data_IF_426977745415
#
_entry.id   IF_426977745415
#
_cell.length_a   1.000
_cell.length_b   1.000
_cell.length_c   1.000
_cell.angle_alpha   90.00
_cell.angle_beta   90.00
_cell.angle_gamma   90.00
#
_symmetry.space_group_name_H-M   'P 1'
#
loop_
_entity.id
_entity.type
_entity.pdbx_description
1 polymer ?
#
# COMPACT_ATOMS: atom_id res chain seq x y z
N UNK A 1 -12.54 -22.66 -14.84
CA UNK A 1 -10.83 -22.56 -14.31
C UNK A 1 -10.88 -20.98 -14.67
N UNK A 2 -9.65 -20.35 -13.86
CA UNK A 2 -9.25 -19.28 -14.48
C UNK A 2 -7.59 -19.42 -13.80
N UNK A 3 -7.38 -18.20 -14.03
CA UNK A 3 -5.13 -18.32 -13.85
C UNK A 3 -5.57 -17.98 -12.81
N UNK A 4 -4.82 -18.73 -11.60
CA UNK A 4 -3.84 -18.02 -10.11
C UNK A 4 -2.53 -17.90 -9.73
N UNK A 5 -1.49 -17.14 -9.49
CA UNK A 5 -0.53 -16.99 -9.17
C UNK A 5 -0.08 -17.71 -7.55
N UNK A 6 0.34 -18.72 -7.59
CA UNK A 6 0.90 -19.57 -5.90
C UNK A 6 2.29 -19.13 -5.82
N UNK A 7 2.48 -19.32 -4.81
CA UNK A 7 3.86 -20.25 -3.88
C UNK A 7 4.03 -21.08 -3.62
N UNK A 8 4.84 -22.03 -4.40
CA UNK A 8 4.57 -23.83 -4.44
C UNK A 8 5.62 -23.91 -3.46
N UNK A 9 6.33 -23.22 -2.92
CA UNK A 9 7.37 -23.34 -1.86
C UNK A 9 7.75 -22.14 -0.94
N UNK A 10 8.81 -22.17 0.20
CA UNK A 10 9.30 -20.89 0.96
C UNK A 10 10.41 -20.69 0.34
N UNK A 11 11.16 -19.42 -0.10
CA UNK A 11 11.79 -19.61 -1.18
C UNK A 11 11.97 -17.68 -1.63
N UNK A 12 12.70 -17.70 -2.88
CA UNK A 12 12.57 -16.84 -3.83
C UNK A 12 12.07 -16.51 -5.11
N UNK A 13 11.45 -15.20 -6.02
CA UNK A 13 10.31 -15.72 -6.81
C UNK A 13 10.48 -17.04 -7.67
N UNK A 14 11.55 -17.28 -7.84
CA UNK A 14 11.32 -19.10 -9.02
C UNK A 14 10.51 -20.11 -7.98
N UNK A 15 9.58 -19.48 -6.71
CA UNK A 15 8.74 -20.49 -6.45
C UNK A 15 7.59 -20.58 -6.95
N UNK A 16 6.94 -19.38 -7.80
CA UNK A 16 5.65 -18.66 -8.49
C UNK A 16 5.65 -19.52 -9.29
N UNK A 17 4.37 -20.24 -9.26
CA UNK A 17 3.57 -20.90 -10.20
C UNK A 17 2.05 -20.06 -10.59
N UNK A 18 1.58 -20.33 -12.05
CA UNK A 18 0.53 -19.67 -12.78
C UNK A 18 0.22 -21.16 -12.54
N UNK A 19 -1.17 -21.48 -11.43
CA UNK A 19 -1.71 -22.62 -11.45
C UNK A 19 -3.24 -21.82 -12.05
N UNK A 20 -4.18 -23.54 -12.69
CA UNK A 20 -5.64 -23.43 -12.99
C UNK A 20 -6.44 -23.60 -11.87
N UNK A 21 -6.99 -22.91 -11.43
CA UNK A 21 -7.85 -22.81 -10.13
C UNK A 21 -9.43 -22.96 -10.52
N UNK A 22 -10.65 -23.65 -9.91
CA UNK A 22 -11.94 -23.56 -9.99
C UNK A 22 -12.00 -21.87 -8.93
N UNK A 23 -13.35 -21.19 -9.49
CA UNK A 23 -13.76 -19.94 -8.48
C UNK A 23 -15.05 -20.76 -8.17
N UNK A 24 -15.29 -20.84 -6.93
CA UNK A 24 -16.30 -21.44 -6.32
C UNK A 24 -17.05 -20.20 -6.61
N UNK A 25 -18.82 -20.37 -6.67
CA UNK A 25 -19.69 -19.61 -6.81
C UNK A 25 -19.84 -18.76 -5.55
N UNK A 26 -19.95 -17.43 -5.77
CA UNK A 26 -20.16 -16.66 -4.18
C UNK A 26 -21.39 -17.39 -3.52
N UNK A 27 -20.41 -17.23 -2.09
CA UNK A 27 -21.96 -17.63 -0.94
C UNK A 27 -22.74 -16.01 -0.62
N UNK A 28 -23.25 -16.12 0.86
CA UNK A 28 -23.81 -15.32 0.79
C UNK A 28 -22.58 -13.83 1.35
N UNK A 29 -22.88 -13.15 0.92
CA UNK A 29 -22.09 -11.50 1.52
C UNK A 29 -21.50 -11.32 0.66
N UNK A 30 -20.96 -12.55 -0.62
CA UNK A 30 -19.57 -12.55 -1.51
C UNK A 30 -20.55 -11.80 -2.86
N UNK A 31 -19.29 -11.89 -3.84
CA UNK A 31 -19.35 -11.43 -5.07
C UNK A 31 -17.90 -12.43 -5.89
N UNK A 32 -18.20 -12.36 -7.26
CA UNK A 32 -17.03 -12.99 -7.97
C UNK A 32 -16.72 -11.77 -8.66
N UNK A 33 -15.00 -11.28 -8.77
CA UNK A 33 -14.96 -10.42 -10.01
C UNK A 33 -13.86 -10.91 -10.60
N UNK A 34 -14.25 -10.30 -11.59
CA UNK A 34 -13.03 -10.37 -13.20
C UNK A 34 -12.36 -9.52 -12.89
N UNK A 35 -10.63 -9.78 -12.64
CA UNK A 35 -9.61 -9.55 -12.20
C UNK A 35 -9.48 -8.48 -13.63
N UNK A 36 -8.94 -7.45 -13.86
CA UNK A 36 -8.49 -6.42 -14.88
C UNK A 36 -7.18 -5.63 -14.29
N UNK A 37 -7.04 -5.76 -13.27
CA UNK A 37 -5.36 -5.58 -12.23
C UNK A 37 -5.57 -6.07 -11.52
N UNK A 38 -4.46 -6.10 -10.33
CA UNK A 38 -3.80 -6.28 -8.92
C UNK A 38 -2.32 -5.82 -9.16
N UNK A 39 -2.33 -5.53 -8.01
CA UNK A 39 -0.69 -4.78 -7.68
C UNK A 39 -0.20 -5.67 -6.62
N UNK A 40 1.30 -5.51 -7.13
CA UNK A 40 2.21 -6.07 -6.36
C UNK A 40 2.38 -5.10 -5.27
N UNK A 41 2.63 -5.40 -3.14
CA UNK A 41 3.42 -4.90 -2.88
C UNK A 41 4.62 -5.73 -2.45
N UNK A 42 5.62 -4.75 -1.14
CA UNK A 42 6.55 -5.67 -0.95
C UNK A 42 6.05 -7.49 0.28
N UNK A 43 4.98 -6.63 0.83
CA UNK A 43 4.75 -7.66 1.60
C UNK A 43 4.13 -9.49 0.42
N UNK A 44 3.73 -9.16 -0.54
CA UNK A 44 3.43 -10.65 -1.17
C UNK A 44 4.94 -11.49 -1.36
N UNK A 45 6.33 -11.09 -1.35
CA UNK A 45 7.13 -11.89 -1.36
C UNK A 45 7.38 -12.35 0.17
N UNK A 46 7.30 -11.17 0.95
CA UNK A 46 7.90 -11.01 2.43
C UNK A 46 6.82 -12.07 2.80
N UNK A 47 5.15 -12.82 2.56
CA UNK A 47 4.76 -13.69 2.74
C UNK A 47 5.52 -15.05 2.68
N UNK A 48 6.01 -15.82 1.58
CA UNK A 48 6.97 -16.89 0.84
C UNK A 48 8.42 -17.13 1.08
N UNK A 49 8.81 -15.95 1.38
CA UNK A 49 10.27 -15.75 1.66
C UNK A 49 11.14 -15.97 2.68
N UNK A 50 9.73 -16.47 3.99
CA UNK A 50 10.57 -17.27 5.41
C UNK A 50 10.54 -16.16 6.18
N UNK A 51 10.35 -14.94 5.65
CA UNK A 51 10.76 -13.33 6.78
C UNK A 51 9.34 -13.45 7.49
N UNK A 52 8.39 -14.32 7.87
CA UNK A 52 7.53 -14.38 9.05
C UNK A 52 7.48 -15.30 9.33
N UNK A 53 8.28 -16.21 9.41
CA UNK A 53 8.54 -17.73 9.36
C UNK A 53 8.34 -18.69 8.16
N UNK A 54 8.15 -20.37 8.22
CA UNK A 54 8.43 -21.47 7.41
C UNK A 54 7.16 -21.92 7.97
N UNK A 55 5.92 -22.05 7.32
CA UNK A 55 4.79 -23.62 7.42
C UNK A 55 4.57 -23.75 6.22
N UNK A 56 5.42 -25.40 6.27
CA UNK A 56 4.16 -25.63 4.84
C UNK A 56 2.74 -25.79 4.43
N UNK A 57 2.31 -25.86 5.81
CA UNK A 57 0.48 -26.39 5.71
C UNK A 57 0.03 -24.74 5.02
N UNK A 58 0.36 -23.58 5.08
CA UNK A 58 0.07 -22.60 4.27
C UNK A 58 0.36 -22.88 2.79
N UNK A 59 1.24 -23.62 2.06
CA UNK A 59 1.29 -23.84 0.67
C UNK A 59 0.62 -24.92 -0.19
N UNK A 60 -0.12 -24.86 -1.34
CA UNK A 60 0.28 -23.43 -2.01
C UNK A 60 -0.55 -22.09 -1.64
N UNK A 61 0.46 -21.11 -1.71
CA UNK A 61 0.20 -19.97 -0.76
C UNK A 61 -0.38 -19.10 -2.42
N UNK A 62 -1.56 -18.46 -2.19
CA UNK A 62 -2.30 -17.64 -3.09
C UNK A 62 -1.84 -15.91 -2.56
N UNK A 63 -1.43 -15.02 -3.50
CA UNK A 63 -0.69 -13.91 -3.02
C UNK A 63 -1.66 -12.82 -3.66
N UNK A 64 -1.33 -11.39 -3.59
CA UNK A 64 -1.98 -10.43 -3.79
C UNK A 64 -3.30 -10.01 -2.71
N UNK A 65 -3.58 -8.75 -2.29
CA UNK A 65 -4.30 -8.17 -1.52
C UNK A 65 -5.19 -7.01 -2.29
N UNK A 66 -5.21 -6.69 -3.49
CA UNK A 66 -5.83 -5.87 -4.22
C UNK A 66 -6.03 -5.91 -5.32
N UNK A 67 -7.27 -5.30 -6.14
CA UNK A 67 -7.63 -5.62 -7.54
C UNK A 67 -8.69 -4.54 -7.50
N UNK A 68 -8.65 -4.76 -8.71
CA UNK A 68 -9.96 -3.45 -9.55
C UNK A 68 -10.28 -4.70 -10.74
N UNK A 69 -11.60 -4.59 -10.68
CA UNK A 69 -12.30 -5.61 -12.11
C UNK A 69 -13.76 -5.42 -12.20
N UNK A 70 -14.52 -6.47 -12.57
CA UNK A 70 -16.03 -6.93 -13.26
C UNK A 70 -16.35 -7.46 -12.47
N UNK A 71 -17.36 -7.57 -11.36
CA UNK A 71 -18.65 -8.04 -10.46
C UNK A 71 -18.50 -9.20 -11.89
N UNK A 72 -18.67 -10.62 -11.68
CA UNK A 72 -19.24 -11.75 -12.99
C UNK A 72 -20.36 -12.36 -11.72
N UNK A 73 -20.44 -13.00 -10.43
CA UNK A 73 -21.60 -12.89 -9.74
C UNK A 73 -21.81 -12.68 -8.63
N UNK A 74 -22.64 -12.49 -7.78
CA UNK A 74 -23.37 -12.22 -6.68
C UNK A 74 -23.77 -13.08 -5.91
N UNK A 75 -23.11 -13.61 -4.75
CA UNK A 75 -24.28 -14.10 -3.56
C UNK A 75 -24.92 -13.74 -3.21
N UNK A 76 -26.23 -14.56 -2.37
CA UNK A 76 -27.33 -13.35 -1.65
C UNK A 76 -27.29 -12.76 -0.69
N UNK A 77 -27.52 -11.20 -0.43
CA UNK A 77 -27.20 -10.68 0.77
C UNK A 77 -26.18 -9.95 0.26
N UNK A 78 -25.38 -9.92 -1.05
CA UNK A 78 -23.84 -9.17 -1.25
C UNK A 78 -23.83 -7.38 -1.30
N UNK A 79 -23.77 -6.95 0.18
CA UNK A 79 -24.15 -5.71 -0.22
C UNK A 79 -22.32 -5.22 0.31
N UNK A 80 -21.99 -4.17 -0.54
CA UNK A 80 -20.99 -3.44 -0.01
C UNK A 80 -21.10 -1.91 0.41
N UNK A 81 -19.86 -1.61 0.58
CA UNK A 81 -20.15 -0.07 1.71
C UNK A 81 -21.10 1.11 1.12
N UNK A 82 -21.81 0.77 -0.02
CA UNK A 82 -22.40 1.89 -0.62
C UNK A 82 -23.77 0.87 -1.42
N UNK A 83 -23.91 0.46 -0.61
CA UNK A 83 -25.50 -0.24 -0.90
C UNK A 83 -24.77 -1.80 -1.81
N UNK A 84 -26.07 -2.38 -2.23
CA UNK A 84 -26.25 -3.95 -3.00
C UNK A 84 -25.17 -3.46 -4.67
N UNK A 85 -24.48 -4.73 -4.91
CA UNK A 85 -23.34 -5.25 -5.91
C UNK A 85 -24.02 -6.04 -6.79
N UNK A 86 -24.22 -5.60 -8.08
CA UNK A 86 -24.44 -6.42 -9.33
C UNK A 86 -23.50 -6.51 -10.12
N UNK A 87 -24.17 -7.81 -10.93
CA UNK A 87 -23.27 -8.39 -11.65
C UNK A 87 -23.09 -6.92 -13.14
N UNK A 88 -21.82 -7.30 -13.63
CA UNK A 88 -21.45 -5.70 -14.36
C UNK A 88 -20.77 -4.87 -13.73
N UNK A 89 -20.82 -4.30 -12.43
CA UNK A 89 -20.31 -3.15 -11.99
C UNK A 89 -18.54 -3.50 -11.64
N UNK A 90 -18.40 -2.36 -12.34
CA UNK A 90 -16.73 -1.78 -11.80
C UNK A 90 -16.38 -1.72 -10.47
N UNK A 91 -15.56 -2.64 -10.26
CA UNK A 91 -15.08 -2.58 -8.59
C UNK A 91 -13.59 -2.05 -8.33
N UNK A 92 -13.22 -2.14 -7.42
CA UNK A 92 -11.65 -1.95 -6.36
C UNK A 92 -12.49 -2.75 -5.29
N UNK A 93 -11.48 -4.02 -5.31
CA UNK A 93 -11.42 -4.67 -4.53
C UNK A 93 -10.61 -4.94 -3.15
N UNK A 94 -10.69 -4.36 -2.06
CA UNK A 94 -9.60 -4.31 -1.01
C UNK A 94 -10.12 -4.34 0.42
N UNK A 95 -10.03 -5.42 1.36
CA UNK A 95 -8.73 -6.50 1.01
C UNK A 95 -9.32 -7.61 0.33
N UNK A 96 -8.67 -7.97 -0.58
CA UNK A 96 -8.49 -8.80 -1.51
C UNK A 96 -7.58 -10.22 -1.46
N UNK A 97 -7.64 -11.24 -0.60
CA UNK A 97 -6.30 -12.18 -0.25
C UNK A 97 -6.45 -12.71 -1.54
N UNK A 98 -5.03 -12.95 -2.67
CA UNK A 98 -5.45 -14.01 -3.47
C UNK A 98 -5.36 -13.42 -4.53
N UNK A 99 -5.69 -11.82 -5.15
CA UNK A 99 -5.57 -10.96 -5.86
C UNK A 99 -5.18 -11.06 -7.44
N UNK A 100 -3.65 -12.05 -7.33
CA UNK A 100 -3.25 -12.34 -8.01
C UNK A 100 -3.76 -13.17 -9.06
N UNK A 101 -4.88 -13.01 -9.45
CA UNK A 101 -5.56 -14.18 -10.65
C UNK A 101 -6.47 -13.53 -11.32
N UNK A 102 -7.21 -14.47 -11.99
CA UNK A 102 -7.88 -13.93 -13.54
C UNK A 102 -9.48 -13.58 -12.72
N UNK A 103 -9.70 -14.51 -11.97
CA UNK A 103 -11.07 -14.06 -11.08
C UNK A 103 -10.77 -14.21 -9.78
N UNK A 104 -11.45 -13.77 -8.78
CA UNK A 104 -11.08 -13.98 -7.27
C UNK A 104 -12.84 -14.19 -6.28
N UNK A 105 -13.11 -14.31 -5.76
CA UNK A 105 -14.19 -14.70 -5.13
C UNK A 105 -13.32 -13.38 -3.41
N UNK A 106 -14.96 -12.42 -3.15
CA UNK A 106 -14.41 -11.49 -2.29
C UNK A 106 -15.70 -11.55 -1.43
N UNK A 107 -15.22 -11.13 -0.17
CA UNK A 107 -16.86 -10.30 0.38
C UNK A 107 -17.19 -9.01 0.48
N UNK A 108 -18.49 -8.66 -0.10
CA UNK A 108 -19.49 -7.71 -0.49
C UNK A 108 -18.57 -6.30 0.40
N UNK A 109 -18.47 -6.39 1.23
CA UNK A 109 -18.10 -5.47 2.43
C UNK A 109 -16.96 -4.83 1.75
N UNK A 110 -15.99 -5.41 1.26
CA UNK A 110 -14.16 -5.12 0.87
C UNK A 110 -14.70 -4.44 -0.77
N UNK A 111 -16.02 -4.19 -1.16
CA UNK A 111 -15.71 -4.27 -2.56
C UNK A 111 -16.70 -2.70 -2.63
N UNK A 112 -15.64 -1.56 -3.61
CA UNK A 112 -16.42 -0.25 -3.45
C UNK A 112 -16.56 -0.03 -5.02
N UNK A 113 -17.09 0.97 -5.44
CA UNK A 113 -17.34 1.08 -6.76
C UNK A 113 -15.85 1.59 -7.29
N UNK A 114 -15.42 1.28 -8.43
CA UNK A 114 -14.43 1.93 -9.25
C UNK A 114 -14.65 3.37 -9.76
N UNK A 115 -14.26 4.74 -9.53
CA UNK A 115 -14.22 5.60 -10.18
C UNK A 115 -14.31 5.55 -11.35
N UNK A 116 -15.35 6.35 -11.85
CA UNK A 116 -15.09 6.23 -13.75
C UNK A 116 -13.84 7.69 -14.35
N UNK A 117 -13.41 6.80 -15.51
CA UNK A 117 -12.15 7.62 -15.82
C UNK A 117 -11.23 7.13 -15.29
N UNK A 118 -10.98 6.50 -14.10
CA UNK A 118 -9.48 5.92 -13.81
C UNK A 118 -9.13 4.88 -14.12
N UNK A 119 -7.98 4.83 -14.79
CA UNK A 119 -7.96 3.11 -15.18
C UNK A 119 -7.28 1.74 -14.15
N UNK A 120 -7.70 0.60 -15.07
CA UNK A 120 -7.81 -0.31 -14.08
C UNK A 120 -6.45 -0.64 -13.41
N UNK A 121 -5.19 -0.32 -13.77
CA UNK A 121 -4.06 -0.39 -13.22
C UNK A 121 -4.28 0.54 -11.98
N UNK A 122 -4.14 2.29 -12.23
CA UNK A 122 -4.59 2.64 -10.85
C UNK A 122 -5.30 2.16 -9.79
N UNK A 123 -6.57 1.94 -10.07
CA UNK A 123 -7.83 1.65 -9.44
C UNK A 123 -7.02 0.19 -8.74
N UNK A 124 -6.90 -0.65 -9.50
CA UNK A 124 -6.30 -1.89 -8.93
C UNK A 124 -4.83 -2.00 -8.07
N UNK A 125 -4.16 -0.32 -8.02
CA UNK A 125 -2.76 -0.73 -7.17
C UNK A 125 -2.72 0.67 -6.10
N UNK A 126 -4.08 1.22 -6.05
CA UNK A 126 -3.93 2.99 -4.73
C UNK A 126 -4.83 2.38 -3.35
N UNK A 127 -5.08 0.81 -3.22
CA UNK A 127 -5.52 0.48 -1.93
C UNK A 127 -4.79 0.07 -0.79
N UNK A 128 -3.89 -0.51 -0.97
CA UNK A 128 -3.23 -1.08 0.21
C UNK A 128 -1.76 -0.40 0.29
N UNK A 129 -1.22 0.63 -0.41
CA UNK A 129 -0.11 1.92 -0.08
C UNK A 129 -1.11 3.28 0.40
N UNK A 130 -2.21 2.81 -0.32
CA UNK A 130 -2.76 4.10 0.00
C UNK A 130 -3.59 4.47 1.66
N UNK A 131 -4.27 3.03 1.90
CA UNK A 131 -4.82 2.29 3.12
C UNK A 131 -3.65 2.54 4.05
N UNK A 132 -2.60 2.20 4.08
CA UNK A 132 -1.42 2.61 5.05
C UNK A 132 -1.04 3.91 5.20
N UNK A 133 -0.97 4.90 4.10
CA UNK A 133 -1.48 6.11 4.10
C UNK A 133 -2.17 6.79 4.98
N UNK A 134 -3.14 6.44 5.00
CA UNK A 134 -4.04 7.33 5.72
C UNK A 134 -3.77 6.94 7.31
N UNK A 135 -3.73 5.22 7.08
CA UNK A 135 -3.83 4.99 8.93
C UNK A 135 -2.37 5.89 9.00
N UNK A 136 -1.33 5.86 8.58
CA UNK A 136 -0.29 6.47 9.07
C UNK A 136 0.09 8.04 9.42
N UNK A 137 -1.23 8.69 8.52
CA UNK A 137 -1.09 9.99 9.07
C UNK A 137 -2.49 10.38 10.46
N UNK A 138 -3.44 9.51 9.62
CA UNK A 138 -4.61 9.48 11.41
C UNK A 138 -3.84 9.39 12.90
N UNK A 139 -2.94 8.00 12.68
CA UNK A 139 -2.28 7.83 13.95
C UNK A 139 -0.91 8.62 14.29
N UNK A 140 -0.04 9.41 13.38
CA UNK A 140 0.28 10.55 13.50
C UNK A 140 0.04 12.11 14.08
N UNK A 141 -1.62 11.85 13.96
CA UNK A 141 -2.27 13.03 13.96
C UNK A 141 -2.03 13.93 12.99
N UNK A 142 -1.65 13.97 11.96
CA UNK A 142 -1.44 14.98 10.91
C UNK A 142 -2.40 15.59 10.42
N UNK A 143 -2.35 17.01 10.75
CA UNK A 143 -2.92 18.29 10.06
C UNK A 143 -2.29 19.38 9.68
N UNK A 144 -3.28 20.60 9.74
CA UNK A 144 -3.07 21.71 8.93
C UNK A 144 -2.00 22.49 9.95
N UNK A 145 -1.01 22.99 9.20
CA UNK A 145 0.34 23.79 10.39
C UNK A 145 1.27 23.03 10.92
N UNK A 146 1.06 21.27 10.75
CA UNK A 146 2.13 20.97 11.19
C UNK A 146 3.15 21.01 10.25
N UNK A 147 4.28 20.15 10.70
CA UNK A 147 5.57 20.08 10.17
C UNK A 147 6.01 18.41 9.88
N UNK A 148 5.77 17.93 9.22
CA UNK A 148 6.16 16.29 9.24
C UNK A 148 7.41 15.79 7.95
N UNK A 149 7.84 14.63 8.60
CA UNK A 149 9.32 14.40 8.29
C UNK A 149 8.30 12.64 7.53
N UNK A 150 8.88 12.69 6.37
CA UNK A 150 8.51 11.64 5.89
C UNK A 150 9.74 10.92 4.83
N UNK A 151 9.61 9.72 5.80
CA UNK A 151 11.18 8.87 5.37
C UNK A 151 11.23 7.90 4.46
N UNK A 152 11.61 7.83 2.65
CA UNK A 152 11.48 6.69 2.00
C UNK A 152 9.61 7.40 1.05
N UNK A 153 10.24 8.60 1.05
CA UNK A 153 8.85 9.52 0.36
C UNK A 153 8.28 8.99 -0.73
N UNK A 154 9.49 8.40 -1.82
CA UNK A 154 9.40 8.37 -2.98
C UNK A 154 8.80 6.78 -3.06
N UNK A 155 8.56 6.53 -2.24
CA UNK A 155 8.27 5.08 -1.99
C UNK A 155 6.89 4.54 -2.67
N UNK A 156 6.55 3.77 -2.55
CA UNK A 156 4.56 3.29 -3.06
C UNK A 156 4.06 3.95 -1.57
N UNK A 157 3.97 3.72 0.08
CA UNK A 157 3.30 4.43 0.54
C UNK A 157 3.92 6.05 0.85
N UNK A 158 4.84 6.00 0.58
CA UNK A 158 5.54 7.22 1.26
C UNK A 158 5.38 8.75 0.20
N UNK A 159 5.26 8.17 -1.08
CA UNK A 159 4.20 9.42 -2.37
C UNK A 159 3.04 9.76 -1.58
N UNK A 160 1.90 8.78 -1.66
CA UNK A 160 0.74 9.21 -1.25
C UNK A 160 0.52 9.64 0.55
N UNK A 161 1.46 9.69 1.57
CA UNK A 161 1.97 9.94 2.43
C UNK A 161 1.67 11.46 1.98
N UNK A 162 3.15 11.95 1.46
CA UNK A 162 3.38 13.04 1.43
C UNK A 162 2.05 13.84 0.34
N UNK A 163 1.61 13.59 -0.79
CA UNK A 163 0.76 13.99 -1.10
C UNK A 163 -0.49 14.42 -0.25
N UNK A 164 -1.04 13.25 0.45
CA UNK A 164 -2.45 13.52 1.19
C UNK A 164 -1.87 14.27 2.50
N UNK A 165 -0.63 14.40 3.03
CA UNK A 165 -0.27 15.41 4.08
C UNK A 165 -0.40 17.05 3.74
N UNK A 166 0.42 16.87 2.42
CA UNK A 166 0.16 18.61 1.99
C UNK A 166 -1.02 18.79 1.90
N UNK A 167 -1.85 17.87 1.24
CA UNK A 167 -3.45 18.10 1.28
C UNK A 167 -4.34 18.49 2.29
N UNK A 168 -3.63 18.21 3.81
CA UNK A 168 -4.30 18.45 4.93
C UNK A 168 -3.71 19.60 5.57
N UNK A 169 -2.83 19.74 4.59
CA UNK A 169 -2.12 21.43 5.11
C UNK A 169 -0.96 21.41 5.80
N UNK A 170 -0.40 20.04 5.92
CA UNK A 170 1.10 20.56 6.55
C UNK A 170 1.84 20.53 5.33
N UNK A 171 3.56 20.98 6.03
CA UNK A 171 4.50 21.20 5.40
C UNK A 171 5.16 19.63 5.41
N UNK A 172 5.99 19.41 4.46
CA UNK A 172 6.16 18.04 4.27
C UNK A 172 7.81 18.48 3.53
N UNK A 173 8.40 17.33 4.91
CA UNK A 173 9.91 17.45 4.40
C UNK A 173 10.07 15.85 4.01
N UNK A 174 10.51 15.49 2.99
CA UNK A 174 10.69 14.38 2.41
C UNK A 174 12.04 13.90 2.03
N UNK A 175 12.27 12.63 2.48
CA UNK A 175 13.29 12.17 2.36
C UNK A 175 13.19 11.07 1.43
N UNK A 176 14.16 11.47 0.32
CA UNK A 176 14.69 10.42 -0.88
C UNK A 176 16.04 10.79 -1.56
N UNK A 177 16.38 9.62 -2.54
CA UNK A 177 17.67 9.90 -3.33
C UNK A 177 17.24 11.08 -4.55
N UNK A 178 18.26 11.86 -4.56
CA UNK A 178 18.26 13.31 -5.42
C UNK A 178 17.25 13.27 -6.80
N UNK A 179 17.90 11.78 -7.17
CA UNK A 179 16.86 11.92 -8.10
C UNK A 179 15.27 11.75 -8.70
N UNK A 180 14.46 11.90 -7.43
CA UNK A 180 13.28 11.88 -6.60
C UNK A 180 12.64 12.91 -6.43
N UNK A 181 13.37 14.40 -6.26
CA UNK A 181 13.40 15.38 -5.84
C UNK A 181 12.32 16.39 -6.55
N UNK A 182 12.82 16.11 -8.07
CA UNK A 182 11.22 17.01 -8.41
C UNK A 182 10.23 16.92 -8.82
N UNK A 183 9.57 15.12 -8.77
CA UNK A 183 8.34 14.90 -8.18
C UNK A 183 8.32 15.08 -6.91
N UNK A 184 9.02 14.84 -5.88
CA UNK A 184 8.16 15.18 -4.78
C UNK A 184 8.20 16.95 -4.58
N UNK A 185 8.39 17.20 -4.97
CA UNK A 185 8.91 19.21 -5.62
C UNK A 185 7.19 19.17 -6.00
N UNK A 186 6.45 18.70 -6.98
CA UNK A 186 5.46 18.68 -7.91
C UNK A 186 4.76 17.81 -6.60
N UNK A 187 4.66 17.20 -5.89
CA UNK A 187 3.74 16.62 -4.73
C UNK A 187 4.09 17.77 -3.64
N UNK A 188 4.18 19.13 -3.61
CA UNK A 188 4.44 19.67 -2.36
C UNK A 188 4.92 19.77 -1.36
N UNK A 189 6.25 19.12 -1.60
CA UNK A 189 6.72 18.63 -0.81
C UNK A 189 8.58 19.60 -0.86
N UNK A 190 9.10 19.56 0.10
CA UNK A 190 11.23 19.57 0.45
C UNK A 190 11.48 18.76 0.51
N UNK A 191 11.70 18.10 -0.73
CA UNK A 191 12.50 17.38 -0.40
C UNK A 191 14.32 17.45 0.25
N UNK A 192 14.75 16.55 0.80
CA UNK A 192 16.09 16.23 0.82
C UNK A 192 16.53 14.81 0.78
N UNK A 193 17.86 15.07 1.06
CA UNK A 193 18.62 13.54 0.74
C UNK A 193 18.97 12.82 2.13
N UNK A 194 18.98 11.58 2.24
CA UNK A 194 19.03 10.98 3.23
C UNK A 194 20.48 10.38 3.30
N UNK A 195 20.91 10.02 4.29
CA UNK A 195 22.40 9.37 4.74
C UNK A 195 23.23 10.65 5.48
N UNK A 196 24.40 10.75 5.65
CA UNK A 196 25.28 11.46 6.28
C UNK A 196 24.81 12.26 6.67
N UNK A 197 24.50 13.13 7.92
CA UNK A 197 23.98 14.80 8.31
C UNK A 197 22.50 14.76 7.84
N UNK A 198 21.95 13.47 8.10
CA UNK A 198 20.17 13.80 7.60
C UNK A 198 19.84 14.91 8.85
N UNK A 199 19.97 14.31 9.91
CA UNK A 199 19.71 15.25 11.06
C UNK A 199 19.44 16.82 10.84
N UNK A 200 20.59 17.32 10.82
CA UNK A 200 21.00 18.41 10.47
C UNK A 200 19.89 19.01 9.20
N UNK A 201 20.54 18.61 7.91
CA UNK A 201 19.79 19.01 6.96
C UNK A 201 18.11 18.84 7.22
N UNK A 202 17.38 17.76 7.81
CA UNK A 202 15.77 18.21 8.57
C UNK A 202 15.62 19.63 9.57
N UNK A 203 16.46 19.98 10.20
CA UNK A 203 16.28 20.67 11.01
C UNK A 203 16.83 22.34 10.08
N UNK A 204 17.65 21.96 9.25
CA UNK A 204 17.97 23.45 8.17
C UNK A 204 16.74 23.28 7.37
N UNK A 205 15.55 22.47 7.27
CA UNK A 205 14.33 22.39 6.13
C UNK A 205 12.99 22.52 7.15
N UNK A 206 13.19 22.89 8.30
CA UNK A 206 12.23 22.86 9.33
C UNK A 206 12.87 23.89 10.61
N UNK A 207 13.25 24.84 10.73
CA UNK A 207 13.51 25.87 11.51
C UNK A 207 12.81 26.34 12.49
N UNK A 208 11.39 25.58 12.30
CA UNK A 208 10.27 26.12 13.46
C UNK A 208 10.21 24.27 14.21
N UNK A 209 10.81 23.49 13.86
CA UNK A 209 11.13 22.43 14.67
C UNK A 209 10.08 21.42 13.43
N UNK A 210 9.61 19.78 14.03
CA UNK A 210 9.08 18.93 13.70
C UNK A 210 7.88 18.74 14.30
N UNK A 211 7.08 18.71 14.06
CA UNK A 211 5.70 17.72 14.61
C UNK A 211 4.96 16.40 14.74
N UNK A 212 5.80 15.54 13.76
CA UNK A 212 5.71 13.93 13.55
C UNK A 212 6.45 13.42 12.45
N UNK A 213 6.58 12.48 12.67
CA UNK A 213 7.23 11.88 11.66
C UNK A 213 7.01 10.41 11.21
N UNK A 214 6.86 10.08 9.79
CA UNK A 214 6.09 8.72 8.92
C UNK A 214 7.57 7.80 8.68
N UNK A 215 7.52 6.85 8.98
CA UNK A 215 8.91 6.23 8.53
C UNK A 215 8.14 4.92 7.90
N UNK A 216 8.93 4.92 6.56
CA UNK A 216 8.40 3.92 5.51
C UNK A 216 9.78 3.48 4.83
N UNK A 217 10.93 3.45 5.75
CA UNK A 217 12.28 2.73 5.26
C UNK A 217 13.01 1.93 6.35
N UNK A 218 12.88 2.15 7.83
CA UNK A 218 13.12 1.54 8.98
C UNK A 218 14.66 1.51 9.08
N UNK A 219 15.45 2.50 8.33
CA UNK A 219 16.75 2.37 8.90
C UNK A 219 16.93 3.27 10.54
N UNK A 220 18.03 2.68 11.08
CA UNK A 220 18.27 3.46 12.28
C UNK A 220 18.51 5.16 12.14
N UNK A 221 19.11 5.65 10.91
CA UNK A 221 19.49 6.78 10.57
C UNK A 221 17.98 7.59 11.09
N UNK A 222 17.11 7.13 10.17
CA UNK A 222 15.48 7.50 10.19
C UNK A 222 14.68 7.87 11.06
N UNK A 223 14.77 6.66 11.87
CA UNK A 223 14.25 6.28 13.64
C UNK A 223 14.34 7.46 14.58
N UNK A 224 16.11 7.37 14.76
CA UNK A 224 17.10 8.77 15.40
C UNK A 224 16.93 9.39 14.99
N UNK A 225 16.52 9.83 13.60
CA UNK A 225 16.48 11.37 13.61
C UNK A 225 15.55 11.58 13.80
N UNK A 226 14.02 11.21 13.60
CA UNK A 226 12.87 11.20 14.52
C UNK A 226 12.53 11.26 15.93
N UNK A 227 13.48 10.43 16.73
CA UNK A 227 13.17 10.54 17.91
C UNK A 227 13.89 11.20 18.52
N UNK A 228 15.40 12.18 17.73
CA UNK A 228 15.38 13.67 18.55
C UNK A 228 14.39 14.72 17.88
N UNK A 229 14.18 14.52 17.12
CA UNK A 229 13.41 16.24 16.38
C UNK A 229 11.91 15.94 16.69
N UNK A 230 11.25 15.25 17.25
CA UNK A 230 9.98 14.97 17.91
C UNK A 230 9.64 14.80 19.09
N UNK A 231 9.25 15.87 19.57
CA UNK A 231 9.10 15.88 20.82
C UNK A 231 7.97 14.66 21.02
N UNK A 232 6.51 14.72 20.92
CA UNK A 232 5.97 13.47 21.10
C UNK A 232 6.14 12.15 20.74
N UNK A 233 7.02 11.51 20.95
CA UNK A 233 6.87 9.62 20.49
C UNK A 233 5.62 8.87 19.91
N UNK A 234 4.44 9.01 20.74
CA UNK A 234 3.38 9.04 19.49
C UNK A 234 3.07 10.07 18.50
N UNK A 235 3.80 10.44 17.87
CA UNK A 235 3.84 11.40 16.70
C UNK A 235 4.72 10.62 15.62
N UNK A 236 4.92 9.75 16.25
CA UNK A 236 6.75 8.92 15.68
C UNK A 236 5.92 7.55 14.50
N UNK A 237 5.63 7.46 13.45
CA UNK A 237 5.00 6.21 12.89
C UNK A 237 5.70 5.40 12.42
N UNK A 238 6.04 4.23 12.33
CA UNK A 238 6.62 3.40 11.37
C UNK A 238 5.82 2.33 10.86
N UNK A 239 5.69 1.77 9.28
CA UNK A 239 5.44 0.78 9.20
C UNK A 239 6.09 -0.52 8.63
N UNK A 240 7.43 -0.70 8.81
CA UNK A 240 8.69 -1.18 8.55
C UNK A 240 9.65 -1.15 9.60
N UNK A 241 9.87 -0.30 10.58
CA UNK A 241 10.64 -1.00 11.96
C UNK A 241 10.01 -1.27 13.04
N UNK A 242 9.86 -2.47 12.69
CA UNK A 242 9.70 -3.70 14.15
C UNK A 242 10.07 -3.73 15.54
N UNK A 243 11.20 -3.71 15.04
CA UNK A 243 12.62 -4.18 15.98
C UNK A 243 12.20 -2.67 17.28
N UNK A 244 12.20 -1.83 16.84
CA UNK A 244 11.94 -0.54 17.35
C UNK A 244 10.80 -0.20 18.71
N UNK A 245 10.12 -1.05 18.50
CA UNK A 245 8.78 -0.99 19.46
C UNK A 245 9.13 -0.08 21.22
N UNK A 246 9.85 -0.85 21.62
CA UNK A 246 10.61 0.04 22.86
C UNK A 246 11.13 1.14 22.71
N UNK A 247 11.04 2.06 21.61
CA UNK A 247 11.46 3.13 21.40
C UNK A 247 10.56 4.46 22.02
N UNK A 248 9.43 3.39 21.86
CA UNK A 248 8.18 4.25 22.39
C UNK A 248 7.36 4.97 20.98
N UNK A 249 7.75 4.46 20.03
CA UNK A 249 7.17 4.72 18.84
C UNK A 249 5.56 3.86 18.35
N UNK A 250 4.58 4.75 17.17
CA UNK A 250 3.73 3.66 16.71
C UNK A 250 4.24 2.78 15.44
N UNK A 251 4.01 1.79 16.02
CA UNK A 251 3.96 0.56 15.12
C UNK A 251 2.76 0.48 14.03
N UNK A 252 2.51 0.52 12.48
CA UNK A 252 1.77 0.21 11.86
C UNK A 252 1.46 -1.20 10.91
N UNK A 253 0.07 -1.63 10.81
CA UNK A 253 0.28 -2.55 9.61
C UNK A 253 0.69 -4.22 10.51
N UNK A 254 0.67 -5.43 9.72
CA UNK A 254 0.61 -6.80 10.24
C UNK A 254 2.11 -7.11 10.97
N UNK A 255 3.08 -6.55 11.43
CA UNK A 255 4.22 -6.79 12.42
C UNK A 255 3.74 -7.21 13.49
N UNK A 256 4.78 -7.62 14.44
CA UNK A 256 4.87 -7.79 15.48
C UNK A 256 4.42 -6.45 16.74
N UNK A 257 3.77 -6.92 17.78
CA UNK A 257 3.22 -5.53 18.09
C UNK A 257 2.52 -4.18 17.34
N UNK A 258 2.32 -4.63 16.14
CA UNK A 258 1.40 -3.63 15.39
C UNK A 258 0.25 -3.07 15.11
N UNK A 259 -0.20 -1.72 15.53
CA UNK A 259 -1.25 -1.81 15.02
C UNK A 259 -2.08 -2.33 13.54
N UNK A 260 -3.54 -2.73 13.49
CA UNK A 260 -3.57 -3.18 11.95
C UNK A 260 -4.11 -1.73 11.65
N UNK A 261 -5.23 -1.58 11.99
CA UNK A 261 -5.93 0.10 11.84
C UNK A 261 -7.02 -0.81 10.91
N UNK A 262 -7.56 -1.87 10.94
CA UNK A 262 -8.70 -2.32 10.17
C UNK A 262 -10.06 -1.32 9.50
N UNK A 263 -10.44 -0.57 10.83
CA UNK A 263 -11.43 0.13 10.62
C UNK A 263 -10.74 0.95 9.68
N UNK A 264 -9.67 2.18 9.81
CA UNK A 264 -8.98 3.22 9.08
C UNK A 264 -8.41 2.66 7.53
N UNK A 265 -8.09 1.37 7.49
CA UNK A 265 -7.75 1.17 6.44
C UNK A 265 -9.52 0.78 5.49
N UNK A 266 -9.58 -0.06 5.69
CA UNK A 266 -11.37 -0.73 5.03
C UNK A 266 -12.15 0.78 4.82
N UNK A 267 -11.51 1.64 5.42
CA UNK A 267 -12.33 3.01 5.19
C UNK A 267 -11.81 4.25 4.20
N UNK A 268 -10.79 3.68 4.05
CA UNK A 268 -9.34 5.00 3.03
C UNK A 268 -10.09 4.86 1.78
N UNK A 269 -10.54 4.58 1.52
CA UNK A 269 -11.38 4.19 0.34
C UNK A 269 -12.14 5.68 -0.27
N UNK A 270 -12.67 6.65 0.81
CA UNK A 270 -13.77 7.64 1.32
C UNK A 270 -12.41 8.50 0.99
N UNK A 271 -11.48 8.53 1.00
CA UNK A 271 -10.35 9.77 0.73
C UNK A 271 -9.86 9.23 -0.59
N UNK A 272 -9.63 8.11 -0.94
CA UNK A 272 -8.34 7.38 -1.89
C UNK A 272 -9.04 8.00 -2.97
N UNK A 273 -10.04 7.21 -3.43
CA UNK A 273 -10.78 7.36 -4.70
C UNK A 273 -11.49 8.09 -5.02
N UNK A 274 -11.74 9.14 -4.52
CA UNK A 274 -12.32 10.26 -5.24
C UNK A 274 -11.34 11.36 -5.31
N UNK A 275 -9.98 11.43 -4.45
CA UNK A 275 -8.69 12.11 -5.02
C UNK A 275 -8.08 11.75 -5.94
N UNK A 276 -8.07 10.04 -6.29
CA UNK A 276 -7.56 9.91 -7.66
C UNK A 276 -8.49 10.33 -8.63
N UNK A 277 -9.37 10.11 -8.33
CA UNK A 277 -10.71 10.78 -9.71
C UNK A 277 -10.49 12.13 -10.31
N UNK A 278 -10.71 13.38 -9.15
CA UNK A 278 -10.15 14.14 -9.54
C UNK A 278 -8.49 14.80 -9.75
N UNK A 279 -7.95 14.02 -9.83
CA UNK A 279 -6.34 13.65 -10.11
C UNK A 279 -5.62 14.71 -8.92
N UNK A 280 -6.27 15.06 -7.70
CA UNK A 280 -5.24 15.91 -6.50
C UNK A 280 -4.76 14.30 -5.99
N UNK A 281 -4.90 13.26 -6.34
CA UNK A 281 -3.81 12.12 -5.81
C UNK A 281 -3.60 11.42 -7.09
N UNK A 282 -2.02 11.23 -7.31
CA UNK A 282 -1.56 10.60 -8.54
C UNK A 282 -0.69 9.54 -8.02
N UNK A 283 -1.21 8.26 -8.20
CA UNK A 283 -0.65 6.56 -8.52
C UNK A 283 -0.12 6.98 -9.30
N UNK A 284 1.66 6.85 -9.27
CA UNK A 284 2.53 6.02 -10.25
C UNK A 284 2.39 4.47 -10.25
N UNK A 285 1.96 4.51 -11.64
CA UNK A 285 2.13 2.96 -12.13
C UNK A 285 3.37 2.76 -12.85
N UNK A 286 4.41 2.39 -12.14
CA UNK A 286 5.63 2.47 -12.91
C UNK A 286 6.05 1.03 -13.94
N UNK A 287 5.92 0.07 -13.96
CA UNK A 287 5.13 -1.04 -14.99
C UNK A 287 3.90 -2.14 -14.86
N UNK A 288 3.71 -2.59 -15.81
CA UNK A 288 2.92 -3.48 -15.50
C UNK A 288 3.22 -4.79 -16.11
N UNK A 289 3.15 -5.99 -15.86
CA UNK A 289 3.20 -7.37 -16.18
C UNK A 289 2.30 -8.37 -16.80
N UNK A 290 2.23 -9.11 -17.59
CA UNK A 290 1.08 -10.05 -17.78
C UNK A 290 0.94 -11.25 -16.59
N UNK A 291 -0.19 -11.20 -15.77
CA UNK A 291 -0.01 -12.11 -14.89
C UNK A 291 0.42 -13.76 -14.77
N UNK A 292 0.92 -14.23 -15.58
CA UNK A 292 1.91 -15.41 -16.15
C UNK A 292 3.16 -15.03 -15.85
N UNK A 293 3.53 -13.29 -16.04
CA UNK A 293 5.11 -13.33 -15.34
C UNK A 293 5.20 -12.34 -14.19
N UNK A 294 4.23 -13.11 -13.25
CA UNK A 294 4.26 -12.38 -11.82
C UNK A 294 5.95 -12.82 -11.12
N UNK A 295 7.21 -13.57 -11.30
CA UNK A 295 8.35 -13.98 -11.01
C UNK A 295 8.81 -12.85 -10.79
N UNK A 296 8.86 -11.72 -12.56
CA UNK A 296 9.79 -11.06 -12.77
C UNK A 296 9.38 -9.35 -12.36
N UNK A 297 8.21 -9.65 -11.99
CA UNK A 297 7.08 -8.49 -11.85
C UNK A 297 7.46 -8.54 -10.08
N UNK A 298 7.82 -9.29 -8.98
CA UNK A 298 7.97 -9.47 -7.93
C UNK A 298 9.73 -9.60 -8.01
N UNK A 299 9.98 -9.77 -8.59
CA UNK A 299 11.58 -9.89 -8.23
C UNK A 299 12.42 -8.44 -8.79
N UNK A 300 11.18 -7.24 -9.77
CA UNK A 300 11.18 -5.92 -9.39
C UNK A 300 10.97 -5.48 -8.48
N UNK A 301 9.98 -5.38 -7.76
CA UNK A 301 9.55 -4.71 -6.69
C UNK A 301 10.15 -5.36 -5.32
N UNK A 302 11.07 -6.10 -5.47
CA UNK A 302 12.20 -6.73 -4.51
C UNK A 302 13.53 -6.05 -4.43
N UNK A 303 13.77 -5.52 -5.62
CA UNK A 303 14.55 -4.32 -5.34
C UNK A 303 14.34 -2.53 -4.77
N UNK A 304 13.19 -2.70 -4.65
CA UNK A 304 13.16 -1.44 -3.68
C UNK A 304 13.12 -0.46 -4.40
N UNK A 305 13.35 -0.62 -5.87
CA UNK A 305 13.58 0.45 -7.03
C UNK A 305 12.40 0.98 -7.71
N UNK A 306 11.12 -0.16 -8.09
CA UNK A 306 10.51 0.03 -9.43
C UNK A 306 9.65 1.32 -9.57
N UNK A 307 10.51 2.53 -8.83
CA UNK A 307 9.72 4.06 -9.08
C UNK A 307 8.40 4.11 -9.38
N UNK A 308 7.32 3.06 -8.58
CA UNK A 308 5.91 2.97 -8.10
C UNK A 308 5.55 1.80 -7.95
N UNK A 309 4.07 1.99 -8.42
CA UNK A 309 3.61 0.47 -8.75
C UNK A 309 3.48 -0.39 -9.60
N UNK A 310 3.97 -1.80 -8.94
CA UNK A 310 4.07 -2.77 -10.32
C UNK A 310 2.33 -3.44 -9.91
N UNK A 311 1.77 -3.84 -11.22
CA UNK A 311 0.69 -4.34 -11.60
C UNK A 311 0.86 -5.26 -12.74
N UNK A 312 -0.15 -6.53 -12.40
CA UNK A 312 -0.31 -7.80 -12.79
C UNK A 312 -0.99 -7.27 -13.62
N UNK A 313 -1.47 -7.77 -15.00
CA UNK A 313 -2.77 -8.22 -16.26
C UNK A 313 -3.15 -9.60 -16.00
N UNK A 314 -4.27 -10.14 -15.83
CA UNK A 314 -4.79 -11.03 -16.19
C UNK A 314 -4.85 -11.24 -17.65
#
# INVERSE_FOLDING_TARGET
>A
MTTAIVATAFGGPEVLSAVDVDVPAPGPGEVTVRVRAAALNPIDHKRYSGAFGVDPAQLPMRLGNEAAGVVTAVGPGAEGPLGPVAVGDEVVAYPAPGALAGEITVTAAGVVPKPAGVSWDVAGSVMAVGATAVHTLEVARVGKGDTVVVHGASGGVGSIVTQLAVARGATVIATASERHHATLRDHGAVPITYGDGLLDRIRAAAPSGVDAAIDTVGTDEAVDSSLELVADRGRIVSIVAFGRASDGIRLLGGGPGADHGTDIRANAWRTLLPAVADGSLQVVVARSFPLAEAADAIRLVETGHAGGKVVLLP
#
